data_IF_943202428068
#
_entry.id   IF_943202428068
#
_cell.length_a   1.000
_cell.length_b   1.000
_cell.length_c   1.000
_cell.angle_alpha   90.00
_cell.angle_beta   90.00
_cell.angle_gamma   90.00
#
_symmetry.space_group_name_H-M   'P 1'
#
loop_
_entity.id
_entity.type
_entity.pdbx_description
1 polymer ?
#
# COMPACT_ATOMS: atom_id res chain seq x y z
N UNK A 1 -14.60 -26.06 -4.97
CA UNK A 1 -14.03 -25.02 -4.73
C UNK A 1 -12.52 -25.33 -4.95
N UNK A 2 -11.85 -25.25 -5.69
CA UNK A 2 -10.01 -25.25 -6.00
C UNK A 2 -9.76 -24.45 -5.12
N UNK A 3 -8.37 -25.66 -4.68
CA UNK A 3 -7.66 -25.13 -3.72
C UNK A 3 -6.79 -24.25 -4.03
N UNK A 4 -6.42 -23.20 -3.64
CA UNK A 4 -5.50 -22.46 -4.12
C UNK A 4 -3.69 -22.65 -4.38
N UNK A 5 -2.67 -22.26 -5.01
CA UNK A 5 -1.32 -22.32 -5.04
C UNK A 5 -0.88 -22.39 -3.70
N UNK A 6 -1.34 -20.89 -2.94
CA UNK A 6 -0.86 -21.02 -1.62
C UNK A 6 -1.44 -22.19 -0.66
N UNK A 7 -2.58 -22.66 -0.74
CA UNK A 7 -2.62 -23.57 0.01
C UNK A 7 -2.04 -25.09 -0.18
N UNK A 8 -0.89 -24.84 -1.42
CA UNK A 8 -0.42 -26.14 -1.21
C UNK A 8 1.34 -26.00 -1.05
N UNK A 9 1.39 -25.01 -0.52
CA UNK A 9 2.98 -24.31 0.12
C UNK A 9 3.03 -25.06 1.44
N UNK A 10 3.78 -25.81 1.60
CA UNK A 10 4.43 -25.91 3.13
C UNK A 10 4.18 -24.90 3.89
N UNK A 11 3.69 -25.22 5.10
CA UNK A 11 3.48 -24.49 6.42
C UNK A 11 4.85 -23.62 6.45
N UNK A 12 5.93 -24.35 6.51
CA UNK A 12 7.20 -24.04 6.97
C UNK A 12 7.54 -23.24 6.45
N UNK A 13 7.31 -23.04 4.91
CA UNK A 13 8.12 -22.58 3.40
C UNK A 13 7.25 -20.91 3.95
N UNK A 14 5.83 -21.00 4.46
CA UNK A 14 4.82 -19.81 4.46
C UNK A 14 5.28 -18.79 5.64
N UNK A 15 6.02 -19.68 6.54
CA UNK A 15 6.01 -18.97 7.87
C UNK A 15 7.41 -18.61 7.82
N UNK A 16 8.44 -18.93 6.97
CA UNK A 16 9.82 -18.26 6.68
C UNK A 16 9.79 -17.24 5.17
N UNK A 17 8.58 -17.39 4.78
CA UNK A 17 8.43 -16.24 3.55
C UNK A 17 7.55 -15.05 4.61
N UNK A 18 6.97 -14.99 5.33
CA UNK A 18 6.51 -13.96 6.10
C UNK A 18 7.36 -13.45 7.32
N UNK A 19 7.69 -14.34 8.24
CA UNK A 19 8.84 -13.65 8.91
C UNK A 19 10.16 -12.90 8.07
N UNK A 20 10.47 -13.14 7.11
CA UNK A 20 11.42 -12.52 6.42
C UNK A 20 11.07 -11.49 5.93
N UNK A 21 9.79 -11.26 5.20
CA UNK A 21 8.85 -10.24 5.00
C UNK A 21 8.76 -9.22 5.76
N UNK A 22 7.95 -9.49 6.71
CA UNK A 22 7.72 -8.40 7.92
C UNK A 22 8.56 -7.93 8.60
N UNK A 23 10.16 -8.75 9.03
CA UNK A 23 11.39 -8.62 9.36
C UNK A 23 12.00 -7.20 8.38
N UNK A 24 11.87 -7.41 6.93
CA UNK A 24 12.16 -6.12 6.49
C UNK A 24 11.63 -5.52 6.11
N UNK A 25 10.21 -5.54 6.23
CA UNK A 25 9.19 -4.16 6.16
C UNK A 25 9.68 -2.90 5.90
N UNK A 26 10.14 -2.35 7.29
CA UNK A 26 10.80 -1.50 7.84
C UNK A 26 11.88 -0.85 6.85
N UNK A 27 12.83 -1.78 6.52
CA UNK A 27 13.96 -1.22 5.48
C UNK A 27 12.99 -1.11 4.34
N UNK A 28 12.64 -1.97 3.63
CA UNK A 28 12.01 -1.96 2.54
C UNK A 28 10.83 -0.53 2.38
N UNK A 29 10.09 -0.40 3.68
CA UNK A 29 9.24 0.75 3.18
C UNK A 29 10.16 2.27 3.03
N UNK A 30 11.49 2.17 4.33
CA UNK A 30 12.19 3.12 4.03
C UNK A 30 13.22 3.78 2.87
N UNK A 31 13.62 2.34 2.11
CA UNK A 31 13.83 1.89 0.53
C UNK A 31 12.51 3.27 -0.55
N UNK A 32 11.55 2.05 -0.43
CA UNK A 32 10.54 2.69 -1.34
C UNK A 32 10.42 4.70 -1.01
N UNK A 33 9.92 4.59 0.07
CA UNK A 33 9.92 6.33 0.27
C UNK A 33 11.17 6.86 -0.20
N UNK A 34 12.21 6.60 0.04
CA UNK A 34 13.64 7.28 -0.79
C UNK A 34 13.87 7.49 -2.09
N UNK A 35 12.92 6.31 -2.94
CA UNK A 35 12.53 6.19 -4.17
C UNK A 35 11.77 7.02 -5.09
N UNK A 36 10.88 6.81 -3.97
CA UNK A 36 9.41 8.05 -3.98
C UNK A 36 10.01 9.49 -4.48
N UNK A 37 10.40 9.57 -2.75
CA UNK A 37 11.42 11.27 -2.83
C UNK A 37 12.05 11.75 -4.32
N UNK A 38 13.46 10.81 -4.90
CA UNK A 38 14.01 11.08 -5.91
C UNK A 38 12.84 10.81 -6.84
N UNK A 39 12.02 9.80 -7.33
CA UNK A 39 11.31 10.06 -8.46
C UNK A 39 10.38 10.83 -8.40
N UNK A 40 9.52 11.55 -7.68
CA UNK A 40 8.85 12.42 -7.28
C UNK A 40 9.15 13.42 -6.18
N UNK A 41 10.15 14.65 -6.63
CA UNK A 41 10.27 15.67 -5.99
C UNK A 41 9.27 16.82 -5.39
N UNK A 42 8.53 17.00 -6.43
CA UNK A 42 7.17 17.85 -6.19
C UNK A 42 6.72 17.08 -5.21
N UNK A 43 6.21 15.90 -4.79
CA UNK A 43 6.03 15.58 -3.68
C UNK A 43 5.67 16.18 -1.91
N UNK A 44 5.01 17.04 -1.52
CA UNK A 44 4.83 17.62 0.06
C UNK A 44 4.17 16.01 0.65
N UNK A 45 5.56 15.41 1.16
CA UNK A 45 4.66 15.05 2.66
C UNK A 45 4.48 15.19 3.51
N UNK A 46 3.40 15.19 3.96
CA UNK A 46 2.95 15.37 5.42
C UNK A 46 3.76 14.18 6.27
N UNK A 47 4.15 14.98 7.37
CA UNK A 47 5.23 14.76 8.56
C UNK A 47 4.37 14.64 10.08
N UNK A 48 4.09 13.95 10.42
CA UNK A 48 3.14 13.57 12.50
C UNK A 48 4.26 14.20 13.30
N UNK A 49 3.76 14.39 14.32
CA UNK A 49 4.03 15.05 15.58
C UNK A 49 6.07 15.19 15.60
N UNK A 50 6.40 14.11 15.17
CA UNK A 50 7.66 13.09 15.48
C UNK A 50 8.48 13.63 14.25
N UNK A 51 8.08 14.16 13.63
CA UNK A 51 8.53 14.42 11.90
C UNK A 51 8.73 13.17 11.55
N UNK A 52 8.31 12.23 11.44
CA UNK A 52 8.04 11.15 10.60
C UNK A 52 7.31 11.14 9.38
N UNK A 53 7.73 10.91 8.38
CA UNK A 53 6.78 11.26 6.98
C UNK A 53 5.61 10.21 7.17
N UNK A 54 3.97 10.53 7.15
CA UNK A 54 2.98 9.81 7.28
C UNK A 54 2.64 8.59 6.20
N UNK A 55 3.38 8.76 4.71
CA UNK A 55 4.14 8.03 3.45
C UNK A 55 4.72 6.69 4.19
N UNK A 56 6.15 7.30 5.14
CA UNK A 56 6.39 6.28 6.01
C UNK A 56 6.18 4.99 6.47
N UNK A 57 4.83 5.20 7.29
CA UNK A 57 4.06 4.78 8.17
C UNK A 57 3.18 3.86 7.10
N UNK A 58 2.57 4.25 5.91
CA UNK A 58 1.11 4.40 5.19
C UNK A 58 2.03 3.16 4.28
N UNK A 59 3.34 2.94 3.66
CA UNK A 59 4.26 2.45 3.34
C UNK A 59 4.39 0.97 3.73
N UNK A 60 4.70 1.31 5.21
CA UNK A 60 5.24 0.15 6.11
C UNK A 60 3.94 -0.84 6.57
N UNK A 61 2.80 -0.05 6.60
CA UNK A 61 1.20 -0.51 6.96
C UNK A 61 0.99 -1.67 6.17
N UNK A 62 1.52 -1.37 5.13
CA UNK A 62 0.75 -1.69 3.46
C UNK A 62 1.18 -3.29 3.34
N UNK A 63 2.77 -2.98 3.75
CA UNK A 63 3.24 -4.23 3.56
C UNK A 63 3.18 -5.38 4.41
N UNK A 64 3.58 -4.47 6.09
CA UNK A 64 3.01 -5.58 7.01
C UNK A 64 1.64 -6.26 6.51
N UNK A 65 0.48 -5.72 6.59
CA UNK A 65 -1.14 -6.09 6.23
C UNK A 65 -1.33 -6.81 5.12
N UNK A 66 -0.58 -6.54 3.62
CA UNK A 66 -0.37 -7.38 2.66
C UNK A 66 -0.09 -8.92 3.45
N UNK A 67 1.00 -8.99 4.13
CA UNK A 67 1.99 -10.37 4.39
C UNK A 67 0.93 -10.71 5.46
N UNK A 68 0.33 -10.13 6.79
CA UNK A 68 -0.62 -11.00 7.80
C UNK A 68 -1.92 -11.26 6.93
N UNK A 69 -2.54 -10.82 5.67
CA UNK A 69 -3.65 -11.13 5.06
C UNK A 69 -2.94 -12.34 4.61
N UNK A 70 -2.58 -12.63 3.48
CA UNK A 70 -1.49 -14.16 3.01
C UNK A 70 -1.54 -14.87 3.78
N UNK A 71 -1.16 -14.81 5.27
CA UNK A 71 -1.01 -15.51 5.93
C UNK A 71 -2.41 -16.12 6.81
N UNK A 72 -3.20 -15.54 6.65
CA UNK A 72 -4.44 -15.43 7.13
C UNK A 72 -5.04 -15.95 6.15
N UNK A 73 -5.46 -15.96 4.89
CA UNK A 73 -6.12 -16.89 4.05
C UNK A 73 -7.66 -15.83 3.91
N UNK A 74 -7.14 -14.45 4.53
CA UNK A 74 -8.45 -13.34 4.68
C UNK A 74 -8.26 -12.51 3.35
N UNK A 75 -9.40 -12.02 2.59
CA UNK A 75 -9.00 -11.17 1.76
C UNK A 75 -8.51 -9.94 2.39
N UNK A 76 -7.24 -9.63 1.23
CA UNK A 76 -6.31 -8.58 1.99
C UNK A 76 -7.44 -7.44 2.39
N UNK A 77 -7.21 -6.53 3.51
CA UNK A 77 -7.92 -5.41 3.80
C UNK A 77 -6.99 -4.23 4.57
N UNK A 78 -7.39 -3.35 3.65
CA UNK A 78 -6.27 -2.44 3.60
C UNK A 78 -6.86 -1.21 5.08
N UNK A 79 -5.98 -0.87 5.80
CA UNK A 79 -6.42 -0.17 7.39
C UNK A 79 -6.83 1.57 6.37
N UNK A 80 -8.35 1.61 6.42
CA UNK A 80 -8.91 2.56 5.60
C UNK A 80 -8.78 3.90 6.02
N UNK A 81 -8.11 4.51 7.23
CA UNK A 81 -8.57 5.92 8.12
C UNK A 81 -7.20 6.33 7.06
N UNK A 82 -6.07 5.91 7.04
CA UNK A 82 -4.60 6.49 6.64
C UNK A 82 -4.88 6.54 5.23
N UNK A 83 -5.54 5.46 4.18
CA UNK A 83 -5.45 5.71 2.73
C UNK A 83 -6.59 6.77 2.50
N UNK A 84 -7.54 7.23 3.27
CA UNK A 84 -8.43 8.10 3.44
C UNK A 84 -7.71 9.49 3.07
N UNK A 85 -7.04 9.55 4.45
CA UNK A 85 -6.15 10.64 4.56
C UNK A 85 -5.29 11.18 3.68
N UNK A 86 -4.64 10.41 2.73
CA UNK A 86 -3.85 10.80 1.56
C UNK A 86 -4.56 11.41 0.62
N UNK A 87 -5.60 10.60 0.57
CA UNK A 87 -6.48 11.08 -0.62
C UNK A 87 -7.40 12.78 -0.46
N UNK A 88 -7.22 12.91 1.29
CA UNK A 88 -7.99 13.80 1.90
C UNK A 88 -7.11 14.79 1.54
N UNK A 89 -5.68 14.83 1.62
CA UNK A 89 -4.61 15.38 1.52
C UNK A 89 -4.40 15.98 0.04
N UNK A 90 -4.99 15.18 -1.16
CA UNK A 90 -4.52 15.76 -2.51
C UNK A 90 -5.96 16.38 -2.78
N UNK A 91 -7.22 15.80 -2.12
CA UNK A 91 -7.96 16.96 -2.17
C UNK A 91 -8.15 18.56 -2.14
N UNK A 92 -7.39 18.32 -0.43
CA UNK A 92 -7.24 19.69 0.24
C UNK A 92 -5.91 20.82 -0.19
N UNK A 93 -5.05 19.85 -1.32
CA UNK A 93 -3.78 20.77 -2.06
C UNK A 93 -4.41 20.82 -3.92
N UNK A 94 -5.99 20.41 -4.25
CA UNK A 94 -5.95 20.76 -5.14
C UNK A 94 -5.40 19.58 -6.43
N UNK A 95 -4.64 19.01 -5.82
CA UNK A 95 -4.05 17.75 -6.99
C UNK A 95 -4.84 17.06 -7.21
N UNK A 96 -4.82 16.18 -8.63
CA UNK A 96 -5.22 15.09 -9.18
C UNK A 96 -4.40 13.73 -8.23
N UNK A 97 -5.76 12.72 -7.83
CA UNK A 97 -5.21 11.64 -7.52
C UNK A 97 -4.42 10.87 -9.03
N UNK A 98 -4.65 11.30 -9.85
CA UNK A 98 -3.59 10.38 -10.56
C UNK A 98 -2.23 10.38 -10.14
N UNK A 99 -1.64 11.78 -9.64
CA UNK A 99 -0.32 11.45 -9.26
C UNK A 99 -0.23 10.40 -7.93
N UNK A 100 -0.75 10.49 -7.20
CA UNK A 100 -1.04 9.21 -5.59
C UNK A 100 -1.23 7.77 -6.16
N UNK A 101 -1.88 7.57 -7.28
CA UNK A 101 -2.50 6.16 -7.69
C UNK A 101 -0.61 5.74 -8.63
N UNK A 102 0.28 6.93 -9.42
CA UNK A 102 1.12 6.47 -10.05
C UNK A 102 1.99 6.45 -8.98
N UNK A 103 2.56 6.57 -7.76
CA UNK A 103 3.53 6.60 -6.68
C UNK A 103 3.06 5.12 -5.87
N UNK A 104 1.38 4.98 -6.25
CA UNK A 104 1.34 3.78 -5.70
C UNK A 104 1.65 2.24 -6.35
N UNK A 105 1.65 2.72 -7.74
CA UNK A 105 1.59 1.60 -8.56
C UNK A 105 3.41 1.55 -8.85
N UNK A 106 4.21 2.55 -8.33
CA UNK A 106 5.29 2.57 -8.23
C UNK A 106 5.87 1.59 -6.88
N UNK A 107 5.30 2.20 -5.59
CA UNK A 107 5.48 1.32 -4.30
C UNK A 107 5.62 0.03 -4.79
N UNK A 108 4.24 -0.71 -5.13
CA UNK A 108 3.75 -2.35 -5.36
C UNK A 108 5.27 -2.83 -6.23
N UNK A 109 5.68 -2.32 -7.03
CA UNK A 109 6.49 -2.85 -8.16
C UNK A 109 7.92 -3.13 -7.22
N UNK A 110 8.04 -2.16 -6.57
CA UNK A 110 9.37 -2.32 -5.60
C UNK A 110 9.29 -3.27 -4.20
N UNK A 111 8.04 -3.20 -4.04
CA UNK A 111 7.55 -4.38 -3.16
C UNK A 111 7.08 -5.43 -3.89
N UNK A 112 6.90 -5.74 -4.90
CA UNK A 112 6.61 -7.02 -5.45
C UNK A 112 7.71 -7.46 -5.88
N UNK A 113 8.97 -6.78 -5.95
CA UNK A 113 10.65 -6.90 -6.59
C UNK A 113 11.22 -8.03 -5.38
N UNK A 114 11.08 -7.12 -4.16
CA UNK A 114 11.62 -7.75 -2.94
C UNK A 114 10.65 -9.15 -2.22
N UNK A 115 9.48 -9.31 -2.43
CA UNK A 115 8.53 -10.33 -1.91
C UNK A 115 9.35 -11.45 -3.08
N UNK A 116 9.11 -11.55 -4.67
CA UNK A 116 9.78 -11.90 -5.34
C UNK A 116 11.16 -12.59 -5.15
N UNK A 117 11.68 -12.16 -4.58
CA UNK A 117 13.32 -12.20 -3.92
C UNK A 117 13.12 -13.52 -2.85
N UNK A 118 12.44 -12.80 -1.55
CA UNK A 118 12.31 -12.96 -0.90
C UNK A 118 11.37 -15.32 -0.96
N UNK A 119 10.48 -14.84 -1.83
CA UNK A 119 9.88 -16.18 -2.61
C UNK A 119 10.85 -17.22 -3.00
N UNK A 120 11.79 -16.60 -3.60
CA UNK A 120 12.98 -17.62 -4.28
C UNK A 120 13.67 -17.98 -3.15
N UNK A 121 14.22 -17.31 -2.38
CA UNK A 121 15.15 -17.77 -1.48
C UNK A 121 14.40 -18.65 -0.77
N UNK A 122 12.63 -18.80 -0.26
CA UNK A 122 12.39 -19.47 0.36
C UNK A 122 11.72 -20.81 -0.09
N UNK A 123 11.95 -20.68 -1.60
CA UNK A 123 11.79 -21.87 -2.87
C UNK A 123 9.89 -21.66 -2.83
N UNK A 124 9.39 -20.92 -2.33
CA UNK A 124 7.74 -20.95 -3.18
C UNK A 124 7.70 -21.15 -4.54
N UNK A 125 6.90 -22.10 -4.39
CA UNK A 125 6.58 -22.31 -6.16
C UNK A 125 5.56 -21.13 -6.83
N UNK A 126 6.41 -21.26 -8.27
CA UNK A 126 5.73 -20.04 -9.16
C UNK A 126 4.60 -20.06 -9.54
N UNK A 127 3.66 -21.05 -9.20
CA UNK A 127 1.73 -21.05 -9.20
C UNK A 127 1.62 -20.11 -8.26
N UNK A 128 2.24 -20.36 -6.95
CA UNK A 128 1.61 -19.68 -5.32
C UNK A 128 1.97 -18.19 -5.80
N UNK A 129 3.34 -17.67 -6.50
CA UNK A 129 3.92 -16.18 -7.06
C UNK A 129 2.83 -15.69 -7.68
N UNK A 130 2.57 -16.39 -8.87
CA UNK A 130 1.59 -15.85 -9.59
C UNK A 130 0.33 -15.17 -8.85
N UNK A 131 -0.23 -16.03 -8.01
CA UNK A 131 -1.63 -15.53 -7.17
C UNK A 131 -1.04 -14.62 -6.07
N UNK A 132 -0.24 -14.73 -6.08
CA UNK A 132 0.59 -13.50 -4.88
C UNK A 132 0.74 -11.55 -5.61
N UNK A 133 0.74 -12.06 -6.86
CA UNK A 133 0.83 -11.01 -7.61
C UNK A 133 -0.30 -10.47 -8.15
N UNK A 134 -1.73 -11.22 -8.09
CA UNK A 134 -2.71 -11.05 -8.15
C UNK A 134 -3.64 -10.60 -7.05
N UNK A 135 -3.52 -10.88 -6.05
CA UNK A 135 -3.46 -10.81 -4.91
C UNK A 135 -2.92 -9.33 -4.37
N UNK A 136 -1.38 -9.09 -4.78
CA UNK A 136 -1.31 -7.71 -5.03
C UNK A 136 -2.50 -6.52 -5.44
N UNK A 137 -2.61 -6.71 -6.28
CA UNK A 137 -3.13 -5.97 -7.96
C UNK A 137 -4.45 -5.71 -7.06
N UNK A 138 -5.52 -6.81 -6.48
CA UNK A 138 -6.76 -6.44 -5.85
C UNK A 138 -5.87 -5.80 -4.82
N UNK A 139 -5.08 -5.64 -3.75
CA UNK A 139 -4.95 -5.30 -2.78
C UNK A 139 -5.03 -3.61 -2.93
N UNK A 140 -3.81 -3.26 -3.94
CA UNK A 140 -4.19 -1.87 -4.45
C UNK A 140 -4.79 -1.02 -5.06
N UNK A 141 -5.63 -2.08 -5.55
CA UNK A 141 -7.32 -1.46 -6.04
C UNK A 141 -8.09 -0.71 -4.88
N UNK A 142 -7.73 -2.00 -3.39
CA UNK A 142 -8.75 -0.83 -2.28
C UNK A 142 -8.15 -0.03 -1.61
N UNK A 143 -6.19 0.04 -1.83
CA UNK A 143 -5.79 1.25 -1.01
C UNK A 143 -6.39 2.25 -1.69
N UNK A 144 -6.10 2.19 -3.47
CA UNK A 144 -6.92 3.38 -4.44
C UNK A 144 -8.37 3.53 -4.28
N UNK A 145 -8.98 2.79 -3.95
CA UNK A 145 -10.71 2.90 -3.22
C UNK A 145 -10.67 3.96 -2.30
N UNK A 146 -10.06 3.78 -1.29
CA UNK A 146 -10.23 4.45 -0.06
C UNK A 146 -9.30 6.16 -0.13
N UNK A 147 -7.98 5.89 -0.75
CA UNK A 147 -7.78 7.35 -1.42
C UNK A 147 -8.68 8.07 -1.66
N UNK A 148 -10.04 7.58 -2.97
CA UNK A 148 -10.58 8.07 -3.76
C UNK A 148 -11.72 8.78 -2.51
N UNK A 149 -12.52 7.99 -1.80
CA UNK A 149 -13.37 8.28 -0.62
C UNK A 149 -12.89 9.46 -0.17
N UNK A 150 -11.40 9.54 0.54
CA UNK A 150 -11.06 10.64 1.17
C UNK A 150 -10.73 12.23 0.19
N UNK A 151 -10.42 11.53 -0.96
CA UNK A 151 -10.80 12.87 -1.78
C UNK A 151 -11.99 13.29 -1.68
N UNK A 152 -12.44 12.68 -1.95
CA UNK A 152 -13.91 13.00 -2.96
C UNK A 152 -14.74 14.10 -1.36
N UNK A 153 -14.56 13.23 -0.21
CA UNK A 153 -14.87 14.21 1.52
C UNK A 153 -14.80 15.32 1.00
N UNK A 154 -13.04 15.12 0.81
CA UNK A 154 -12.45 16.78 0.96
C UNK A 154 -13.23 18.12 0.00
N UNK A 155 -13.29 17.29 -1.43
CA UNK A 155 -13.57 18.06 -2.68
C UNK A 155 -15.05 18.68 -2.60
N UNK A 156 -16.68 17.59 -0.85
CA UNK A 156 -17.34 18.30 -1.01
C UNK A 156 -17.63 18.85 0.19
N UNK A 157 -16.19 18.75 1.09
CA UNK A 157 -16.41 19.91 2.44
C UNK A 157 -16.51 21.49 1.75
N UNK A 158 -15.12 21.42 0.63
CA UNK A 158 -14.66 22.77 0.20
C UNK A 158 -15.45 23.32 -0.77
N UNK A 159 -16.57 22.87 -1.56
CA UNK A 159 -17.64 22.89 -2.51
C UNK A 159 -18.90 23.82 -1.36
N UNK A 160 -18.86 22.79 -0.25
CA UNK A 160 -20.07 23.33 0.93
C UNK A 160 -19.73 24.86 1.34
N UNK A 161 -18.26 24.86 1.92
CA UNK A 161 -17.54 26.05 2.31
C UNK A 161 -17.92 27.26 1.45
N UNK A 162 -17.04 26.76 -0.05
CA UNK A 162 -17.26 27.82 -0.80
C UNK A 162 -18.99 28.73 -0.87
N UNK A 163 -20.26 27.65 -0.78
CA UNK A 163 -21.09 28.23 -0.97
C UNK A 163 -21.61 28.85 0.17
N UNK A 164 -21.12 28.73 1.37
CA UNK A 164 -21.56 29.15 2.48
C UNK A 164 -20.91 30.73 2.53
N UNK A 165 -19.39 30.89 2.36
CA UNK A 165 -18.95 32.23 2.06
C UNK A 165 -19.64 33.10 1.11
N UNK A 166 -20.69 32.46 0.46
CA UNK A 166 -21.20 33.46 -1.13
C UNK A 166 -22.55 33.58 -0.53
N UNK A 167 -23.10 33.38 0.75
CA UNK A 167 -24.88 33.59 0.87
C UNK A 167 -24.20 35.19 1.89
#
# INVERSE_FOLDING_TARGET
MTRTAWQEVPRSQLDRFAATALSEAPELAQTILHAIRRDYPYLHLVEDESGEPLALVGIRRAIEGFVDNLTSGAHPRVPPEMFQEFGRGEGLEGRSLDSLQAIYRFGVRLTWRRLAEIGQQVDIPAPAMYELAESGFEYLDGLVEQSVRGYAEAAARRASERLRLQR
#
